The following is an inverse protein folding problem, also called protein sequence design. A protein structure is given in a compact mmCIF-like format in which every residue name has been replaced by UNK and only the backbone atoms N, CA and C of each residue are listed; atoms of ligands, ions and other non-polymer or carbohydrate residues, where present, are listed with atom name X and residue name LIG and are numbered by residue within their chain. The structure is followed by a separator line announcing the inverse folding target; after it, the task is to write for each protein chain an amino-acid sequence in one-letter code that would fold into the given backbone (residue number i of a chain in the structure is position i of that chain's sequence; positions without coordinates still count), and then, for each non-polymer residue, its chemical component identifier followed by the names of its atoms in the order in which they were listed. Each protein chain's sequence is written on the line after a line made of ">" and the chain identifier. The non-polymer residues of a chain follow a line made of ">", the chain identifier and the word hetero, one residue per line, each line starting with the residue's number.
data_IF_801444199978
#
_entry.id   IF_801444199978
#
_cell.length_a   1.000
_cell.length_b   1.000
_cell.length_c   1.000
_cell.angle_alpha   90.00
_cell.angle_beta   90.00
_cell.angle_gamma   90.00
#
_symmetry.space_group_name_H-M   'P 1'
#
loop_
_entity.id
_entity.type
_entity.pdbx_description
1 polymer ?
#
# COMPACT_ATOMS: atom_id res chain seq x y z
N UNK A 1 15.74 13.28 -3.98
CA UNK A 1 14.14 13.22 -5.01
C UNK A 1 13.22 12.75 -4.18
N UNK A 2 12.16 12.42 -4.39
CA UNK A 2 10.31 12.13 -4.15
C UNK A 2 10.07 11.23 -5.34
N UNK A 3 8.78 10.14 -5.09
CA UNK A 3 7.81 9.68 -5.67
C UNK A 3 6.77 10.22 -5.32
N UNK A 4 5.33 10.72 -6.23
CA UNK A 4 4.25 11.17 -5.61
C UNK A 4 3.39 9.87 -6.51
N UNK A 5 2.48 9.53 -5.63
CA UNK A 5 1.19 8.54 -5.81
C UNK A 5 -0.32 8.69 -5.42
N UNK A 6 -0.71 9.28 -6.56
CA UNK A 6 -2.16 9.73 -6.18
C UNK A 6 -2.83 9.05 -6.57
N UNK A 7 -4.14 8.98 -5.78
CA UNK A 7 -5.59 7.97 -5.94
C UNK A 7 -6.69 8.76 -6.20
N UNK A 8 -7.17 8.33 -7.56
CA UNK A 8 -8.45 8.63 -7.82
C UNK A 8 -9.34 7.71 -8.39
N UNK A 9 -10.11 6.69 -7.58
CA UNK A 9 -11.20 5.50 -7.74
C UNK A 9 -10.19 4.15 -8.18
N UNK A 10 -9.02 4.31 -8.64
CA UNK A 10 -7.63 3.14 -8.52
C UNK A 10 -7.47 2.90 -7.60
N UNK A 11 -7.70 1.45 -6.78
CA UNK A 11 -6.84 0.60 -5.62
C UNK A 11 -5.44 1.39 -5.78
N UNK A 12 -5.16 1.89 -4.17
CA UNK A 12 -3.94 2.25 -3.77
C UNK A 12 -3.82 1.65 -2.31
N UNK A 13 -2.39 0.91 -2.52
CA UNK A 13 -2.20 0.66 -0.98
C UNK A 13 -0.43 0.49 -1.11
N UNK A 14 -0.15 0.86 0.05
CA UNK A 14 1.23 1.21 0.73
C UNK A 14 1.59 -0.01 1.11
N UNK A 15 2.95 -0.49 0.94
CA UNK A 15 3.78 -1.62 1.90
C UNK A 15 4.48 -1.04 2.73
N UNK A 16 4.79 -1.33 4.14
CA UNK A 16 6.12 -0.51 4.78
C UNK A 16 6.65 -1.48 5.77
N UNK A 17 8.23 -1.61 5.50
CA UNK A 17 9.05 -2.05 6.04
C UNK A 17 9.65 -1.04 6.95
N UNK A 18 10.69 -1.27 8.00
CA UNK A 18 12.00 -0.54 8.80
C UNK A 18 12.76 0.29 7.65
N UNK A 19 12.91 -0.22 6.44
CA UNK A 19 14.22 0.46 5.41
C UNK A 19 13.14 1.06 4.46
N UNK A 20 12.02 0.56 3.70
CA UNK A 20 11.82 0.75 2.80
C UNK A 20 9.86 1.28 2.70
N UNK A 21 9.21 1.69 1.69
CA UNK A 21 8.15 2.13 1.58
C UNK A 21 7.39 1.33 0.07
N UNK A 22 6.76 0.75 -0.31
CA UNK A 22 6.23 0.12 -1.02
C UNK A 22 4.61 0.61 -1.82
N UNK A 23 5.09 0.66 -2.79
CA UNK A 23 3.19 1.79 -3.43
C UNK A 23 2.73 0.43 -4.87
N UNK A 24 1.65 -0.01 -4.60
CA UNK A 24 1.25 -0.59 -5.26
C UNK A 24 -0.35 -0.33 -5.59
N UNK A 25 -1.27 -1.01 -6.58
CA UNK A 25 -2.40 -1.07 -7.25
C UNK A 25 -3.49 -2.40 -5.72
N UNK A 26 -2.61 -3.02 -5.76
CA UNK A 26 -3.07 -4.36 -4.26
C UNK A 26 -1.63 -4.72 -3.69
N UNK A 27 -2.31 -5.46 -2.40
CA UNK A 27 -1.16 -5.48 -1.64
C UNK A 27 -0.91 -6.70 -1.61
N UNK A 28 -1.00 -7.97 -2.55
CA UNK A 28 -0.32 -9.27 -2.67
C UNK A 28 1.18 -8.33 -3.59
N UNK A 29 1.66 -7.82 -4.61
CA UNK A 29 2.46 -7.08 -4.64
C UNK A 29 3.55 -7.14 -4.03
N UNK A 30 3.10 -6.92 -2.58
CA UNK A 30 3.84 -6.36 -1.57
C UNK A 30 3.74 -7.54 -0.49
N UNK A 31 3.28 -8.28 -0.09
CA UNK A 31 2.79 -9.18 0.73
C UNK A 31 3.83 -10.18 1.45
N UNK A 32 4.63 -10.64 -0.04
CA UNK A 32 6.00 -11.47 0.50
C UNK A 32 7.42 -11.04 1.22
N UNK A 33 7.23 -9.30 1.39
CA UNK A 33 7.76 -8.15 1.61
C UNK A 33 7.52 -7.75 3.36
N UNK A 34 6.49 -7.76 3.12
CA UNK A 34 5.35 -7.38 4.70
C UNK A 34 3.83 -7.44 4.51
N UNK A 35 3.63 -7.69 5.93
CA UNK A 35 2.18 -7.43 6.03
C UNK A 35 1.72 -6.66 6.84
N UNK A 36 2.57 -5.10 6.99
CA UNK A 36 1.73 -4.11 7.44
C UNK A 36 1.64 -3.11 6.05
N UNK A 37 0.25 -2.59 6.13
CA UNK A 37 -0.07 -1.77 4.85
C UNK A 37 -1.28 -0.87 5.34
N UNK A 38 -1.00 0.12 4.67
CA UNK A 38 -2.11 1.24 4.40
C UNK A 38 -2.53 1.67 3.20
N UNK A 39 -4.14 1.15 3.47
CA UNK A 39 -4.46 1.61 2.43
C UNK A 39 -4.80 3.55 2.20
N UNK A 40 -4.76 3.73 0.86
CA UNK A 40 -5.12 5.19 0.72
C UNK A 40 -6.45 5.39 0.25
N UNK A 41 -6.81 6.39 0.87
CA UNK A 41 -8.53 6.68 0.32
C UNK A 41 -8.31 7.57 -1.29
N UNK A 42 -9.18 7.63 -1.88
CA UNK A 42 -10.04 8.83 -2.70
C UNK A 42 -9.82 9.77 -2.29
N UNK A 43 -9.26 10.29 -3.09
CA UNK A 43 -8.87 11.90 -3.44
C UNK A 43 -7.68 12.22 -2.29
N UNK A 44 -6.88 11.47 -2.01
CA UNK A 44 -5.55 11.21 -1.37
C UNK A 44 -4.20 11.32 -1.82
N UNK A 45 -3.13 11.76 -1.54
CA UNK A 45 -1.94 11.57 -2.36
C UNK A 45 -0.89 11.03 -1.00
N UNK A 46 0.04 10.57 -1.61
CA UNK A 46 1.51 10.11 -0.89
C UNK A 46 2.72 10.39 -1.26
N UNK A 47 3.57 11.33 -0.73
CA UNK A 47 4.41 11.82 -0.89
C UNK A 47 5.90 10.53 -0.48
N UNK A 48 6.32 9.69 -1.19
CA UNK A 48 6.96 8.86 -0.59
C UNK A 48 9.07 9.38 -0.60
N UNK A 49 9.57 9.39 -0.02
CA UNK A 49 10.89 9.50 0.39
C UNK A 49 11.75 8.76 0.89
N UNK A 50 13.19 9.06 0.81
CA UNK A 50 14.11 8.11 1.89
C UNK A 50 13.70 7.72 3.62
N UNK A 51 12.93 9.09 4.09
CA UNK A 51 12.97 9.53 5.43
C UNK A 51 11.11 8.28 5.95
N UNK A 52 10.72 7.86 4.90
CA UNK A 52 9.67 7.15 4.84
C UNK A 52 7.98 8.05 4.00
N UNK A 53 6.80 8.38 4.33
CA UNK A 53 6.30 8.77 3.58
C UNK A 53 4.92 9.36 4.39
N UNK A 54 4.05 10.63 4.00
CA UNK A 54 3.29 11.27 4.09
C UNK A 54 2.28 11.22 2.94
N UNK A 55 1.27 11.12 3.82
CA UNK A 55 -0.46 11.07 3.29
C UNK A 55 -0.87 12.62 3.02
N UNK A 56 -1.40 12.99 2.36
CA UNK A 56 -2.34 14.53 2.38
C UNK A 56 -3.29 14.35 1.59
N UNK A 57 -4.40 15.03 1.40
CA UNK A 57 -5.98 15.30 0.73
C UNK A 57 -5.41 15.88 -0.40
N UNK A 58 -5.77 15.81 -1.57
CA UNK A 58 -5.84 16.47 -2.68
C UNK A 58 -6.54 17.67 -2.89
N UNK A 59 -7.72 18.13 -2.04
CA UNK A 59 -8.21 19.03 -2.09
C UNK A 59 -7.90 20.14 -1.67
N UNK A 60 -7.16 19.91 -0.31
CA UNK A 60 -6.46 21.13 0.70
C UNK A 60 -5.40 20.79 0.71
N UNK A 61 -4.29 19.81 0.30
CA UNK A 61 -3.26 19.61 0.98
C UNK A 61 -2.96 19.13 2.45
N UNK A 62 -4.10 19.29 3.29
CA UNK A 62 -4.02 19.09 4.49
C UNK A 62 -3.00 17.42 5.02
N UNK A 63 -2.75 17.47 6.03
CA UNK A 63 -1.62 16.02 6.39
C UNK A 63 -3.12 15.22 6.80
N UNK A 64 -3.11 13.71 6.82
CA UNK A 64 -3.46 12.56 7.11
C UNK A 64 -3.02 11.58 7.98
N UNK A 65 -2.90 11.67 8.72
CA UNK A 65 -2.22 10.50 9.65
C UNK A 65 -2.95 9.44 9.64
N UNK A 66 -2.35 8.17 8.81
CA UNK A 66 -2.87 7.30 8.85
C UNK A 66 -1.66 5.55 9.49
N UNK A 67 -1.52 5.33 10.69
CA UNK A 67 -1.39 3.96 10.51
C UNK A 67 -0.77 3.28 9.92
N UNK A 68 0.20 2.55 10.11
CA UNK A 68 -0.33 0.92 9.28
C UNK A 68 -0.73 0.09 9.88
N UNK A 69 -1.79 -0.38 9.51
CA UNK A 69 -2.53 -1.95 10.02
C UNK A 69 -1.63 -3.56 9.49
N UNK A 70 -1.79 -4.19 10.63
CA UNK A 70 -1.30 -5.75 10.33
C UNK A 70 -2.71 -6.28 9.19
N UNK A 71 -2.06 -6.63 8.21
CA UNK A 71 -3.27 -7.44 7.29
C UNK A 71 -2.89 -9.19 7.56
N UNK A 72 -3.79 -9.25 8.14
CA UNK A 72 -4.50 -10.61 8.34
C UNK A 72 -4.45 -12.15 7.63
N UNK A 73 -3.41 -11.64 6.28
CA UNK A 73 -3.89 -12.77 4.79
C UNK A 73 -2.42 -13.67 4.96
N UNK A 74 -3.13 -14.42 5.23
CA UNK A 74 -2.63 -15.96 4.79
C UNK A 74 -2.27 -16.14 3.31
N UNK A 75 -0.36 -16.45 3.11
CA UNK A 75 -0.36 -16.16 1.84
C UNK A 75 -1.25 -17.74 1.35
N UNK A 76 -1.34 -18.86 1.95
CA UNK A 76 -2.14 -19.50 2.06
C UNK A 76 -3.18 -19.23 1.35
N UNK A 77 -3.72 -18.92 1.27
CA UNK A 77 -5.21 -18.33 0.51
C UNK A 77 -5.16 -17.97 -1.08
N UNK A 78 -3.84 -17.45 -1.36
CA UNK A 78 -3.15 -17.01 -2.73
C UNK A 78 -2.67 -18.41 -3.04
N UNK A 79 -2.68 -19.35 -2.93
CA UNK A 79 -1.79 -20.68 -3.67
C UNK A 79 -3.06 -21.18 -4.46
N UNK A 80 -2.72 -22.08 -5.45
CA UNK A 80 -3.74 -22.80 -5.95
C UNK A 80 -4.16 -24.32 -5.87
N UNK A 81 -3.63 -24.41 -4.06
CA UNK A 81 -3.94 -25.21 -3.24
C UNK A 81 -3.79 -26.93 -4.01
N UNK A 82 -2.96 -26.73 -4.74
CA UNK A 82 -2.86 -28.00 -5.66
C UNK A 82 -3.02 -27.93 -6.86
N UNK A 83 -4.04 -27.17 -7.45
CA UNK A 83 -4.52 -27.37 -8.60
C UNK A 83 -3.51 -26.51 -9.73
N UNK A 84 -3.49 -27.02 -11.10
CA UNK A 84 -2.50 -26.91 -11.84
C UNK A 84 -3.06 -25.19 -12.25
N UNK A 85 -3.90 -24.61 -12.16
CA UNK A 85 -4.66 -23.24 -12.71
C UNK A 85 -5.52 -23.05 -11.97
N UNK A 86 -5.90 -21.41 -11.75
CA UNK A 86 -6.45 -20.87 -10.61
C UNK A 86 -7.78 -21.09 -11.20
N UNK A 87 -8.39 -21.38 -12.27
CA UNK A 87 -9.60 -21.28 -12.86
C UNK A 87 -9.92 -22.83 -13.47
#
# INVERSE_FOLDING_TARGET
>A
DKIVCARNESPLALGITEDAVFCASDMPAFLQLTNKAVIIENGELVVLNHGGYEIRKLADWSPVRRPPRIVDWNAEMAEKQGYPHFM
#
